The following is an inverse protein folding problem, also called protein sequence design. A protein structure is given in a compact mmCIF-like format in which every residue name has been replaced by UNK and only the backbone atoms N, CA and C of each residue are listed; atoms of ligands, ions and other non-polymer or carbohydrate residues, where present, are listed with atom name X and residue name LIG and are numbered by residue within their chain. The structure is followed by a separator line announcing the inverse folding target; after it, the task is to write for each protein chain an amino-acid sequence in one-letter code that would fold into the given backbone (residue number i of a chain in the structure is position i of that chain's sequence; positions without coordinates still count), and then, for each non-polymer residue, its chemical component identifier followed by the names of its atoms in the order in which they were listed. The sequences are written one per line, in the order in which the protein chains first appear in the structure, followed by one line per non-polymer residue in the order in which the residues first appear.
data_IF_788005354907
#
_entry.id   IF_788005354907
#
_cell.length_a   1.000
_cell.length_b   1.000
_cell.length_c   1.000
_cell.angle_alpha   90.00
_cell.angle_beta   90.00
_cell.angle_gamma   90.00
#
_symmetry.space_group_name_H-M   'P 1'
#
loop_
_entity.id
_entity.type
_entity.pdbx_description
1 polymer ?
#
# COMPACT_ATOMS: atom_id res chain seq x y z
N UNK A 1 -8.92 -5.09 17.89
CA UNK A 1 -7.84 -4.72 17.39
C UNK A 1 -7.58 -5.93 16.25
N UNK A 2 -7.87 -5.42 15.28
CA UNK A 2 -7.18 -6.48 13.52
C UNK A 2 -6.03 -6.57 13.74
N UNK A 3 -5.19 -7.90 13.74
CA UNK A 3 -4.31 -8.36 13.41
C UNK A 3 -4.00 -8.63 11.69
N UNK A 4 -3.76 -7.65 10.61
CA UNK A 4 -3.44 -8.34 10.04
C UNK A 4 -2.40 -9.25 9.30
N UNK A 5 -2.78 -10.25 8.96
CA UNK A 5 -1.50 -10.99 8.24
C UNK A 5 -0.49 -10.03 7.21
N UNK A 6 0.40 -9.95 7.70
CA UNK A 6 1.34 -9.25 6.65
C UNK A 6 1.96 -10.66 6.00
N UNK A 7 2.20 -10.19 5.08
CA UNK A 7 2.48 -10.40 3.87
C UNK A 7 3.67 -10.46 2.96
N UNK A 8 4.90 -11.99 3.17
CA UNK A 8 6.13 -11.59 2.94
C UNK A 8 6.33 -12.52 1.63
N UNK A 9 7.04 -11.98 0.52
CA UNK A 9 7.71 -12.72 -0.38
C UNK A 9 9.32 -12.87 -0.33
N UNK A 10 9.63 -14.35 -0.45
CA UNK A 10 10.73 -14.32 -0.57
C UNK A 10 11.58 -14.81 -2.16
N UNK A 11 11.93 -14.11 -2.37
CA UNK A 11 13.21 -14.21 -3.57
C UNK A 11 14.40 -14.70 -3.10
N UNK A 12 15.38 -15.10 -4.68
CA UNK A 12 16.74 -15.66 -4.62
C UNK A 12 17.28 -14.73 -3.20
N UNK A 13 17.44 -13.55 -3.41
CA UNK A 13 18.28 -12.35 -2.51
C UNK A 13 18.16 -11.74 -1.82
N UNK A 14 16.62 -11.40 -1.47
CA UNK A 14 15.61 -10.37 -0.55
C UNK A 14 14.53 -10.75 -0.29
N UNK A 15 13.78 -10.30 0.51
CA UNK A 15 12.53 -10.09 0.54
C UNK A 15 11.77 -8.67 0.26
N UNK A 16 9.93 -9.25 0.15
CA UNK A 16 9.54 -8.04 -0.62
C UNK A 16 8.40 -8.22 0.62
N UNK A 17 8.09 -6.94 1.54
CA UNK A 17 6.62 -6.78 2.45
C UNK A 17 5.78 -6.00 1.26
N UNK A 18 4.19 -7.35 0.98
CA UNK A 18 3.65 -6.59 0.20
C UNK A 18 2.75 -5.77 1.35
N UNK A 19 2.78 -4.56 0.75
CA UNK A 19 1.54 -3.59 1.21
C UNK A 19 0.47 -3.07 -0.01
N UNK A 20 -0.58 -3.46 0.09
CA UNK A 20 -1.74 -3.41 -0.58
C UNK A 20 -1.75 -1.67 -1.34
N UNK A 21 -1.86 -2.21 -2.34
CA UNK A 21 -2.56 -0.22 -3.63
C UNK A 21 -1.18 0.27 -3.80
N UNK A 22 -0.20 -0.22 -3.46
CA UNK A 22 1.26 0.39 -3.49
C UNK A 22 2.39 0.29 -5.14
N UNK A 23 1.32 -0.64 -5.65
CA UNK A 23 1.96 -1.64 -7.18
C UNK A 23 2.53 -2.55 -6.99
N UNK A 24 1.86 -3.56 -5.82
CA UNK A 24 2.09 -5.03 -5.21
C UNK A 24 2.01 -5.42 -6.29
N UNK A 25 1.30 -5.61 -7.69
CA UNK A 25 0.78 -6.54 -8.22
C UNK A 25 1.58 -7.37 -9.15
N UNK A 26 2.53 -6.11 -9.41
CA UNK A 26 3.28 -5.67 -10.97
C UNK A 26 4.88 -6.21 -9.93
N UNK A 27 5.12 -5.84 -8.41
CA UNK A 27 5.94 -6.50 -8.12
C UNK A 27 6.05 -8.05 -8.22
N UNK A 28 4.80 -8.93 -7.72
CA UNK A 28 4.80 -9.92 -7.49
C UNK A 28 4.53 -10.49 -8.75
N UNK A 29 4.02 -10.00 -10.25
CA UNK A 29 4.20 -10.63 -11.50
C UNK A 29 6.02 -10.64 -12.12
N UNK A 30 6.44 -9.64 -11.37
CA UNK A 30 8.45 -9.56 -11.95
C UNK A 30 9.48 -10.47 -10.97
N UNK A 31 8.86 -10.86 -10.24
CA UNK A 31 10.08 -11.91 -9.51
C UNK A 31 8.94 -13.38 -9.38
N UNK A 32 9.68 -14.60 -9.66
CA UNK A 32 9.28 -15.57 -8.91
C UNK A 32 9.67 -15.94 -7.59
N UNK A 33 8.41 -15.16 -6.86
CA UNK A 33 8.32 -15.26 -5.58
C UNK A 33 7.72 -16.55 -4.25
N UNK A 34 8.34 -17.25 -3.61
CA UNK A 34 8.16 -17.95 -2.63
C UNK A 34 7.23 -16.91 -1.34
N UNK A 35 5.98 -17.28 -1.63
CA UNK A 35 5.16 -16.82 -0.45
C UNK A 35 5.45 -17.28 0.96
N UNK A 36 6.07 -16.45 1.55
CA UNK A 36 6.08 -16.92 3.15
C UNK A 36 5.03 -16.59 4.05
N UNK A 37 4.33 -17.71 4.43
CA UNK A 37 2.66 -17.60 5.31
C UNK A 37 3.53 -17.33 6.90
N UNK A 38 3.08 -15.72 7.14
CA UNK A 38 3.16 -15.69 8.64
C UNK A 38 2.23 -15.51 9.00
N UNK A 39 2.41 -16.35 10.25
CA UNK A 39 1.20 -16.52 11.09
C UNK A 39 1.55 -15.55 12.63
N UNK A 40 1.20 -14.58 13.09
CA UNK A 40 1.33 -14.02 14.11
C UNK A 40 2.28 -12.46 13.88
N UNK A 41 2.13 -11.95 15.46
CA UNK A 41 2.30 -10.34 15.95
C UNK A 41 3.79 -10.68 15.64
N UNK A 42 5.05 -11.46 15.45
CA UNK A 42 6.27 -11.31 15.27
C UNK A 42 6.32 -12.47 13.89
N UNK A 43 7.03 -11.50 13.09
CA UNK A 43 7.35 -12.39 11.79
C UNK A 43 8.52 -12.82 11.78
N UNK A 44 9.02 -13.67 11.51
CA UNK A 44 10.03 -14.48 11.39
C UNK A 44 10.62 -14.41 10.08
N UNK A 45 11.66 -13.24 9.42
CA UNK A 45 12.14 -12.79 8.28
C UNK A 45 13.43 -13.60 8.10
N UNK A 46 13.42 -13.81 7.42
CA UNK A 46 14.43 -14.76 6.75
C UNK A 46 15.81 -14.58 6.99
N UNK A 47 15.57 -13.24 7.46
CA UNK A 47 17.63 -11.87 7.63
C UNK A 47 17.76 -11.75 6.13
N UNK A 48 17.28 -11.80 5.02
CA UNK A 48 17.26 -11.55 4.32
C UNK A 48 17.35 -9.86 4.10
N UNK A 49 18.01 -8.94 3.21
CA UNK A 49 17.16 -7.89 2.86
C UNK A 49 15.77 -7.36 2.26
N UNK A 50 15.14 -7.02 3.57
CA UNK A 50 13.85 -6.50 3.00
C UNK A 50 13.35 -5.21 2.68
N UNK A 51 12.81 -5.15 1.68
CA UNK A 51 12.32 -4.07 0.87
C UNK A 51 11.14 -4.01 1.02
N UNK A 52 10.20 -2.79 0.67
CA UNK A 52 8.65 -2.35 0.32
C UNK A 52 8.77 -1.28 -0.19
N UNK A 53 7.18 -1.20 -0.77
CA UNK A 53 6.68 -0.10 -1.69
C UNK A 53 5.84 1.06 -1.01
N UNK A 54 5.88 2.30 -0.79
CA UNK A 54 5.43 3.04 -0.38
C UNK A 54 4.51 3.80 -1.33
N UNK A 55 3.10 4.49 -1.10
CA UNK A 55 2.78 5.67 -1.75
C UNK A 55 2.32 6.97 -1.13
N UNK A 56 2.08 7.80 -1.73
CA UNK A 56 1.59 8.52 -0.89
C UNK A 56 0.27 8.17 0.12
N UNK A 57 -0.04 8.52 1.04
CA UNK A 57 -1.15 8.12 1.82
C UNK A 57 -2.83 8.04 1.33
N UNK A 58 -3.40 9.66 0.93
CA UNK A 58 -4.56 9.59 0.31
C UNK A 58 -4.29 9.01 -1.17
N UNK A 59 -3.26 9.25 -1.88
CA UNK A 59 -3.60 8.69 -3.30
C UNK A 59 -3.67 6.67 -3.10
N UNK A 60 -3.24 6.36 -2.17
CA UNK A 60 -3.18 4.37 -1.65
C UNK A 60 -4.68 4.16 -1.47
N UNK A 61 -5.15 5.62 -0.19
CA UNK A 61 -6.76 5.32 -0.12
C UNK A 61 -7.57 5.37 -1.02
N UNK A 62 -7.42 6.22 -2.00
CA UNK A 62 -8.22 6.62 -3.04
C UNK A 62 -8.55 5.21 -3.72
N UNK A 63 -6.95 4.85 -4.03
CA UNK A 63 -6.86 3.68 -4.93
C UNK A 63 -7.27 2.08 -4.60
N UNK A 64 -7.47 2.29 -3.00
CA UNK A 64 -8.15 0.58 -2.61
C UNK A 64 -9.66 1.47 -2.40
N UNK A 65 -10.36 2.70 -1.95
CA UNK A 65 -11.41 2.79 -2.61
C UNK A 65 -12.13 2.36 -3.73
N UNK A 66 -11.65 3.11 -4.88
CA UNK A 66 -11.47 2.91 -6.09
C UNK A 66 -11.98 1.42 -6.56
N UNK A 67 -11.11 0.25 -5.76
CA UNK A 67 -11.18 -1.04 -6.22
C UNK A 67 -12.29 -1.44 -5.29
N UNK A 68 -12.03 -1.02 -4.18
CA UNK A 68 -13.80 -1.67 -3.89
C UNK A 68 -14.78 -1.37 -4.25
N UNK A 69 -15.11 -0.22 -4.52
CA UNK A 69 -16.06 0.63 -5.70
C UNK A 69 -16.46 -0.41 -7.13
N UNK A 70 -15.25 -1.00 -7.55
CA UNK A 70 -15.04 -1.51 -9.14
C UNK A 70 -16.21 -2.82 -8.92
N UNK A 71 -15.95 -2.94 -7.65
CA UNK A 71 -16.74 -4.73 -7.40
C UNK A 71 -17.64 -4.57 -6.32
N UNK A 72 -18.00 -3.32 -6.47
CA UNK A 72 -19.42 -3.56 -6.02
C UNK A 72 -20.85 -2.29 -6.28
N UNK A 73 -21.60 -2.18 -6.35
CA UNK A 73 -22.53 -1.59 -6.65
C UNK A 73 -22.71 -0.60 -6.22
N UNK A 74 -21.97 -0.14 -4.76
CA UNK A 74 -22.40 1.25 -3.81
C UNK A 74 -22.17 2.30 -4.51
N UNK A 75 -23.12 3.42 -4.38
CA UNK A 75 -22.67 4.79 -4.67
C UNK A 75 -22.08 5.57 -3.98
N UNK A 76 -20.95 6.08 -4.33
CA UNK A 76 -20.12 7.00 -3.39
C UNK A 76 -21.33 8.11 -2.24
N UNK A 77 -21.69 8.20 -2.98
CA UNK A 77 -22.99 9.21 -1.95
C UNK A 77 -23.66 8.35 -0.73
N UNK A 78 -24.12 7.30 -0.77
CA UNK A 78 -24.28 6.26 0.15
C UNK A 78 -22.96 5.80 0.78
N UNK A 79 -21.52 6.32 0.95
CA UNK A 79 -20.67 5.88 1.70
C UNK A 79 -20.86 6.77 2.81
N UNK A 80 -20.65 5.50 4.23
CA UNK A 80 -20.54 6.20 5.15
C UNK A 80 -18.52 6.35 5.93
N UNK A 81 -18.50 7.82 6.33
CA UNK A 81 -16.70 7.42 6.30
C UNK A 81 -16.36 6.71 7.64
N UNK A 82 -17.45 7.03 8.65
CA UNK A 82 -16.86 6.21 9.70
C UNK A 82 -17.24 4.52 9.75
N UNK A 83 -17.97 3.90 9.15
CA UNK A 83 -17.89 2.96 8.41
C UNK A 83 -16.84 2.08 7.64
N UNK A 84 -16.11 2.56 7.04
CA UNK A 84 -15.04 2.46 6.01
C UNK A 84 -13.89 2.61 7.04
N UNK A 85 -13.90 3.68 8.21
CA UNK A 85 -12.40 4.04 9.11
C UNK A 85 -12.29 3.10 10.10
N UNK A 86 -13.56 3.25 10.62
CA UNK A 86 -13.68 2.21 12.25
C UNK A 86 -13.98 0.54 11.86
N UNK A 87 -13.54 -0.05 11.07
CA UNK A 87 -13.74 -1.38 11.07
C UNK A 87 -15.39 -1.67 11.22
N UNK A 88 -16.41 -0.90 11.11
CA UNK A 88 -17.65 -1.08 10.44
C UNK A 88 -17.58 -1.22 8.77
N UNK A 89 -16.46 -2.07 8.34
CA UNK A 89 -16.27 -1.86 6.75
C UNK A 89 -18.06 -1.98 6.31
N UNK A 90 -17.80 -1.49 5.63
CA UNK A 90 -19.70 -1.13 4.51
C UNK A 90 -20.09 -2.77 4.75
N UNK A 91 -20.88 -3.35 4.93
CA UNK A 91 -20.98 -4.92 4.71
C UNK A 91 -21.05 -4.94 3.28
N UNK A 92 -21.66 -4.74 2.70
CA UNK A 92 -21.49 -4.61 1.04
C UNK A 92 -20.07 -4.74 0.26
N UNK A 93 -18.86 -3.88 1.04
CA UNK A 93 -17.44 -3.56 0.29
C UNK A 93 -17.00 -4.72 1.19
N UNK A 94 -17.28 -5.50 2.55
CA UNK A 94 -16.96 -6.60 3.01
C UNK A 94 -17.03 -7.76 2.19
N UNK A 95 -18.17 -8.20 1.69
CA UNK A 95 -18.48 -9.25 1.22
C UNK A 95 -17.39 -8.92 -0.41
N UNK A 96 -16.83 -7.82 -0.90
CA UNK A 96 -16.25 -7.85 -1.85
C UNK A 96 -14.79 -8.23 -2.09
N UNK A 97 -14.22 -7.39 -0.83
CA UNK A 97 -13.02 -7.76 -0.41
C UNK A 97 -12.40 -8.32 0.91
N UNK A 98 -11.98 -9.17 0.65
CA UNK A 98 -11.61 -9.73 2.09
C UNK A 98 -10.39 -9.59 2.70
N UNK A 99 -9.88 -7.75 2.23
CA UNK A 99 -8.77 -6.99 2.76
C UNK A 99 -8.88 -6.00 2.57
N UNK A 100 -8.96 -5.25 3.72
CA UNK A 100 -9.02 -3.88 4.09
C UNK A 100 -8.12 -3.23 3.16
N UNK A 101 -8.42 -2.65 1.94
CA UNK A 101 -7.48 -1.84 0.56
C UNK A 101 -7.74 -0.57 1.22
N UNK A 102 -7.99 0.05 2.22
CA UNK A 102 -7.99 1.14 2.60
C UNK A 102 -7.49 1.50 4.16
N UNK A 103 -7.19 -0.04 4.97
CA UNK A 103 -6.36 0.49 6.03
C UNK A 103 -4.90 1.24 5.94
N UNK A 104 -4.98 1.99 6.59
CA UNK A 104 -3.28 2.26 7.02
C UNK A 104 -2.35 1.58 6.75
N UNK A 105 -1.33 2.52 6.06
CA UNK A 105 -0.05 1.86 5.40
C UNK A 105 1.17 1.49 6.90
N UNK A 106 0.77 1.86 7.70
CA UNK A 106 1.84 2.01 8.67
C UNK A 106 1.41 0.73 9.66
N UNK A 107 0.45 -0.16 9.24
CA UNK A 107 -0.20 -1.33 9.98
C UNK A 107 0.40 -2.29 9.69
N UNK A 108 0.71 -2.28 8.05
CA UNK A 108 1.99 -3.18 7.82
C UNK A 108 3.70 -3.12 8.34
N UNK A 109 4.23 -1.95 8.71
CA UNK A 109 4.96 -1.78 9.00
C UNK A 109 5.59 -2.15 10.64
N UNK A 110 4.35 -2.55 11.29
CA UNK A 110 4.55 -2.63 12.81
C UNK A 110 4.83 -4.11 13.02
N UNK A 111 5.96 -3.85 13.16
CA UNK A 111 7.18 -5.73 14.11
C UNK A 111 7.93 -5.93 12.67
N UNK A 112 7.73 -5.47 11.58
CA UNK A 112 8.40 -5.48 10.20
C UNK A 112 9.98 -4.85 10.20
N UNK A 113 10.83 -5.37 9.85
CA UNK A 113 12.11 -5.07 9.75
C UNK A 113 12.28 -4.54 8.26
N UNK A 114 12.10 -3.51 7.78
CA UNK A 114 12.74 -2.66 6.14
C UNK A 114 13.66 -2.28 6.20
N UNK A 115 14.74 -2.37 5.37
CA UNK A 115 15.60 -1.95 5.08
C UNK A 115 16.14 -1.16 4.19
N UNK A 116 14.82 -1.06 3.10
CA UNK A 116 14.70 -0.17 2.13
C UNK A 116 13.23 0.25 1.79
N UNK A 117 12.75 1.10 1.66
CA UNK A 117 11.60 2.03 0.88
C UNK A 117 11.98 2.51 -0.23
N UNK A 118 10.58 1.84 -0.95
CA UNK A 118 10.75 2.29 -2.37
C UNK A 118 9.72 3.69 -2.78
N UNK A 119 9.48 4.58 -3.40
CA UNK A 119 8.38 5.27 -3.39
C UNK A 119 7.52 5.02 -4.75
N UNK A 120 6.19 4.91 -4.99
CA UNK A 120 5.68 4.30 -5.86
C UNK A 120 6.07 5.48 -7.14
N UNK A 121 6.03 6.02 -7.09
CA UNK A 121 6.92 6.58 -8.46
C UNK A 121 7.73 6.28 -8.77
N UNK A 122 8.70 5.81 -8.01
CA UNK A 122 10.14 5.75 -8.40
C UNK A 122 10.15 4.02 -9.02
N UNK A 123 9.49 3.46 -8.70
CA UNK A 123 9.15 2.14 -8.44
C UNK A 123 9.37 1.29 -9.88
N UNK A 124 8.94 1.59 -11.18
CA UNK A 124 9.55 1.46 -12.64
C UNK A 124 11.03 1.99 -13.18
N UNK A 125 11.89 3.23 -12.43
CA UNK A 125 12.87 2.90 -12.48
C UNK A 125 14.06 2.08 -11.37
N UNK A 126 13.20 2.06 -9.99
CA UNK A 126 14.47 1.29 -9.11
C UNK A 126 14.25 -0.36 -9.92
N UNK A 127 13.01 -0.85 -10.31
CA UNK A 127 13.23 -2.19 -10.75
C UNK A 127 14.25 -2.60 -12.30
N UNK A 128 13.51 -1.39 -13.06
CA UNK A 128 14.87 -1.32 -14.35
C UNK A 128 15.92 -1.11 -13.81
N UNK A 129 16.48 -0.27 -13.37
CA UNK A 129 17.87 0.09 -12.84
C UNK A 129 18.34 -1.59 -11.80
N UNK A 130 17.84 -2.07 -10.93
CA UNK A 130 18.22 -3.13 -9.98
C UNK A 130 18.02 -3.96 -10.57
N UNK A 131 17.19 -4.40 -11.34
CA UNK A 131 16.92 -5.73 -11.85
C UNK A 131 16.98 -6.09 -13.45
N UNK A 132 16.85 -4.82 -13.63
CA UNK A 132 16.60 -4.84 -16.06
C UNK A 132 15.17 -5.12 -16.21
N UNK A 133 13.88 -5.27 -14.97
CA UNK A 133 12.54 -4.77 -15.83
C UNK A 133 11.92 -4.09 -16.01
N UNK A 134 10.86 -4.06 -16.29
CA UNK A 134 10.28 -2.80 -16.66
C UNK A 134 8.48 -3.62 -15.40
N UNK A 135 8.44 -2.53 -15.14
CA UNK A 135 7.12 -1.80 -14.70
C UNK A 135 5.85 -1.73 -15.76
N UNK A 136 5.05 -2.66 -15.49
CA UNK A 136 3.46 -2.62 -15.77
C UNK A 136 2.04 -2.05 -14.90
N UNK A 137 2.33 -0.76 -15.26
CA UNK A 137 1.24 -0.14 -14.70
C UNK A 137 -0.08 -0.45 -14.87
N UNK A 138 -0.71 -1.40 -13.69
CA UNK A 138 -2.45 -1.45 -13.94
C UNK A 138 -2.97 -0.32 -13.66
N UNK A 139 -3.10 0.30 -14.69
CA UNK A 139 -3.77 1.84 -14.70
C UNK A 139 -5.71 1.34 -14.49
N UNK A 140 -5.99 1.35 -13.12
CA UNK A 140 -7.37 1.12 -12.56
C UNK A 140 -8.13 2.95 -13.38
N UNK A 141 -9.82 2.32 -13.80
CA UNK A 141 -10.50 3.21 -14.03
C UNK A 141 -10.31 4.59 -13.84
N UNK A 142 -10.09 5.24 -14.79
CA UNK A 142 -9.70 6.71 -14.75
C UNK A 142 -10.88 7.94 -14.16
N UNK A 143 -12.34 7.07 -14.69
CA UNK A 143 -13.80 7.65 -14.31
C UNK A 143 -13.71 7.07 -12.89
N UNK A 144 -13.56 6.39 -12.42
CA UNK A 144 -14.09 5.79 -10.94
C UNK A 144 -13.03 6.76 -9.85
N UNK A 145 -11.68 7.07 -10.33
CA UNK A 145 -10.97 7.46 -9.76
C UNK A 145 -11.35 9.25 -9.58
N UNK A 146 -11.72 9.73 -10.75
CA UNK A 146 -12.07 11.36 -10.52
C UNK A 146 -12.93 11.34 -9.88
N UNK A 147 -14.24 10.24 -9.86
CA UNK A 147 -15.54 10.65 -9.33
C UNK A 147 -15.24 10.36 -7.60
N UNK A 148 -14.22 9.75 -7.52
CA UNK A 148 -13.69 9.33 -5.69
C UNK A 148 -12.96 10.60 -5.69
N UNK A 149 -12.00 11.55 -6.19
CA UNK A 149 -11.34 12.43 -5.66
C UNK A 149 -12.11 14.10 -5.79
N UNK A 150 -13.63 14.06 -6.83
CA UNK A 150 -14.06 14.97 -6.61
C UNK A 150 -15.02 14.89 -5.70
N UNK A 151 -15.89 13.99 -5.30
CA UNK A 151 -16.53 13.61 -3.88
C UNK A 151 -15.93 14.20 -2.79
N UNK A 152 -14.64 13.40 -2.47
CA UNK A 152 -13.63 13.87 -1.36
C UNK A 152 -13.72 15.76 -1.14
N UNK A 153 -13.43 16.39 -2.23
CA UNK A 153 -12.78 17.23 -2.50
C UNK A 153 -14.08 17.95 -2.23
N UNK A 154 -15.47 17.82 -2.48
CA UNK A 154 -16.55 18.84 -2.60
C UNK A 154 -17.19 18.03 -1.31
N UNK A 155 -16.79 17.08 -0.56
CA UNK A 155 -17.18 16.77 1.28
C UNK A 155 -15.99 16.89 1.87
N UNK A 156 -16.13 18.70 2.41
CA UNK A 156 -15.12 19.22 3.08
C UNK A 156 -15.18 18.24 4.90
N UNK A 157 -16.01 17.79 5.05
CA UNK A 157 -16.50 16.88 6.61
C UNK A 157 -16.07 15.41 6.10
N UNK A 158 -16.16 14.85 5.00
CA UNK A 158 -15.62 13.54 4.71
C UNK A 158 -13.62 13.86 4.41
N UNK A 159 -13.35 14.63 3.63
CA UNK A 159 -11.98 15.00 3.48
C UNK A 159 -11.23 15.10 4.99
N UNK A 160 -11.93 16.26 6.24
CA UNK A 160 -11.31 16.75 7.11
C UNK A 160 -11.47 15.10 7.99
N UNK A 161 -11.69 14.47 8.48
CA UNK A 161 -12.39 13.23 8.68
C UNK A 161 -11.15 12.13 8.36
N UNK A 162 -10.88 11.90 6.54
CA UNK A 162 -10.13 11.07 6.04
C UNK A 162 -8.55 11.83 6.73
N UNK A 163 -8.24 13.22 6.28
CA UNK A 163 -7.14 13.52 6.74
C UNK A 163 -6.38 13.36 8.02
N UNK A 164 -7.46 13.43 9.32
CA UNK A 164 -7.40 13.21 10.46
C UNK A 164 -6.80 11.34 10.68
N UNK A 165 -7.51 10.61 9.85
CA UNK A 165 -7.61 9.08 10.08
C UNK A 165 -6.09 8.89 9.35
N UNK A 166 -5.36 9.67 8.07
CA UNK A 166 -4.52 9.16 7.53
C UNK A 166 -3.29 9.85 8.45
N UNK A 167 -3.20 10.89 9.15
CA UNK A 167 -2.25 11.41 10.00
C UNK A 167 -1.23 10.99 10.40
N UNK A 168 -1.61 9.80 10.95
CA UNK A 168 -0.22 8.98 11.75
C UNK A 168 0.75 8.13 10.09
N UNK A 169 -0.30 8.10 9.51
CA UNK A 169 0.30 7.92 7.81
C UNK A 169 1.24 8.12 7.04
N UNK A 170 0.52 9.72 6.99
CA UNK A 170 1.71 11.10 6.61
C UNK A 170 2.99 11.43 7.45
N UNK A 171 2.62 10.90 8.67
CA UNK A 171 3.94 11.48 9.48
C UNK A 171 5.09 10.44 9.37
N UNK A 172 4.42 9.16 9.49
CA UNK A 172 5.68 7.79 8.95
C UNK A 172 6.04 8.22 7.80
N UNK A 173 5.44 8.61 6.78
CA UNK A 173 5.84 8.81 5.56
C UNK A 173 6.87 9.58 5.41
N UNK A 174 6.37 10.67 6.21
CA UNK A 174 7.55 12.16 5.95
C UNK A 174 8.75 11.36 6.57
N UNK A 175 8.61 10.76 8.27
CA UNK A 175 9.45 10.22 9.05
C UNK A 175 10.78 9.61 7.69
N UNK A 176 10.11 8.21 6.41
CA UNK A 176 10.71 7.63 5.86
C UNK A 176 11.68 8.87 4.64
N UNK A 177 10.53 9.84 4.16
CA UNK A 177 11.06 10.27 3.08
C UNK A 177 12.63 11.37 3.75
N UNK A 178 12.47 11.33 5.23
CA UNK A 178 13.47 12.23 5.52
C UNK A 178 14.73 11.49 6.26
N UNK A 179 14.70 10.28 6.46
CA UNK A 179 15.53 9.61 7.35
C UNK A 179 16.45 8.68 6.09
N UNK A 180 16.73 9.18 4.94
CA UNK A 180 17.77 8.15 4.15
C UNK A 180 17.29 6.68 3.42
N UNK A 181 16.11 6.06 4.02
CA UNK A 181 15.97 4.50 3.92
C UNK A 181 15.27 5.23 2.35
N UNK A 182 15.15 5.54 1.51
CA UNK A 182 14.43 5.72 0.69
C UNK A 182 15.50 5.18 -0.31
N UNK A 183 15.17 4.47 -1.59
CA UNK A 183 16.07 4.21 -2.38
C UNK A 183 17.14 5.26 -3.57
N UNK A 184 16.28 6.55 -3.33
CA UNK A 184 17.04 7.67 -4.24
C UNK A 184 18.26 8.12 -3.58
N UNK A 185 18.12 7.64 -2.51
CA UNK A 185 19.81 8.40 -1.59
C UNK A 185 20.51 7.15 -1.53
N UNK A 186 20.43 5.67 -2.01
CA UNK A 186 21.49 4.91 -1.85
C UNK A 186 21.59 4.88 -3.27
N UNK A 187 21.58 5.08 -4.08
CA UNK A 187 22.45 4.83 -5.64
C UNK A 187 23.37 4.99 -6.15
N UNK A 188 24.05 4.15 -4.80
CA UNK A 188 25.41 3.70 -4.96
C UNK A 188 26.19 2.59 -3.76
N UNK A 189 24.58 1.83 -3.90
CA UNK A 189 24.93 0.68 -3.16
C UNK A 189 24.03 -0.31 -3.75
N UNK A 190 24.48 -0.59 -4.76
CA UNK A 190 23.90 -2.06 -5.88
C UNK A 190 23.51 -3.54 -5.00
N UNK A 191 22.41 -3.78 -5.31
CA UNK A 191 22.50 -5.15 -4.17
C UNK A 191 22.56 -6.18 -5.82
N UNK A 192 24.23 -6.48 -5.21
CA UNK A 192 24.89 -7.63 -6.11
C UNK A 192 24.44 -8.66 -5.38
#
# INVERSE_FOLDING_TARGET
MFVQNLEFFEAKNFEYLLIHKTGCQSVLKTFDFKKLKITGLFNKQSGKFCWTVLRDPKERFISGLCHNLSLSNIELEKLDLKQLLFNTIHPELRAVSRTPLTILQTTYLIGSKIDMFVLHNDLNNFLKVNFGVSFHENKGSSVIKNKVKKFIKDNKNFEKELDKYLEIDYFVYQQILNNNKCWYWQLGKVIK
#
